data_IF_100970622061
#
_entry.id   IF_100970622061
#
_cell.length_a   1.000
_cell.length_b   1.000
_cell.length_c   1.000
_cell.angle_alpha   90.00
_cell.angle_beta   90.00
_cell.angle_gamma   90.00
#
_symmetry.space_group_name_H-M   'P 1'
#
loop_
_entity.id
_entity.type
_entity.pdbx_description
1 polymer ?
#
# COMPACT_ATOMS: atom_id res chain seq x y z
N UNK A 1 -8.40 22.10 -5.22
CA UNK A 1 -8.86 20.62 -4.77
C UNK A 1 -7.82 20.47 -3.61
N UNK A 2 -8.13 19.72 -2.76
CA UNK A 2 -7.02 19.31 -1.47
C UNK A 2 -7.01 18.19 -1.30
N UNK A 3 -6.08 16.79 -1.81
CA UNK A 3 -5.99 15.47 -1.08
C UNK A 3 -4.99 15.51 -0.21
N UNK A 4 -6.02 14.82 0.85
CA UNK A 4 -5.02 14.15 2.30
C UNK A 4 -4.70 12.59 1.79
N UNK A 5 -3.83 12.26 1.56
CA UNK A 5 -2.82 11.29 1.43
C UNK A 5 -2.35 10.57 2.79
N UNK A 6 -3.32 9.29 2.69
CA UNK A 6 -2.51 8.57 4.14
C UNK A 6 -2.16 7.22 4.10
N UNK A 7 -0.93 6.93 4.62
CA UNK A 7 -0.51 5.49 4.70
C UNK A 7 -0.09 4.88 5.86
N UNK A 8 -0.58 4.08 6.49
CA UNK A 8 -0.42 3.11 8.00
C UNK A 8 -0.25 1.57 7.92
N UNK A 9 1.11 1.29 8.30
CA UNK A 9 2.03 0.21 8.17
C UNK A 9 3.26 1.04 8.44
N UNK A 10 4.43 0.19 8.49
CA UNK A 10 5.92 0.62 9.15
C UNK A 10 6.10 2.28 7.96
N UNK A 11 6.27 2.56 8.89
CA UNK A 11 6.71 4.24 8.73
C UNK A 11 5.13 4.73 8.08
N UNK A 12 4.31 5.41 9.11
CA UNK A 12 3.16 6.00 8.65
C UNK A 12 3.40 7.57 8.38
N UNK A 13 3.31 8.14 7.42
CA UNK A 13 3.17 9.24 6.57
C UNK A 13 1.82 9.60 5.73
N UNK A 14 1.75 10.80 5.80
CA UNK A 14 0.72 11.93 5.25
C UNK A 14 1.45 12.36 3.76
N UNK A 15 0.62 12.75 3.04
CA UNK A 15 0.89 13.97 2.10
C UNK A 15 -0.32 14.37 1.53
N UNK A 16 -0.11 15.50 2.09
CA UNK A 16 -1.07 16.94 1.60
C UNK A 16 -0.87 17.69 0.15
N UNK A 17 -1.62 17.35 -0.78
CA UNK A 17 -1.87 18.39 -2.39
C UNK A 17 -2.60 18.82 -2.34
N UNK A 18 -2.59 20.65 -2.38
CA UNK A 18 -3.33 21.43 -3.09
C UNK A 18 -3.27 22.02 -4.33
N UNK A 19 -4.43 21.73 -4.92
CA UNK A 19 -4.28 21.83 -6.60
C UNK A 19 -3.33 20.98 -7.46
N UNK A 20 -3.40 20.24 -7.33
CA UNK A 20 -2.23 19.02 -7.94
C UNK A 20 -0.36 19.61 -7.37
N UNK A 21 -0.32 20.17 -6.27
CA UNK A 21 1.19 20.55 -5.55
C UNK A 21 1.16 19.97 -4.01
N UNK A 22 2.23 19.28 -4.16
CA UNK A 22 2.40 18.81 -2.57
C UNK A 22 2.70 20.16 -1.81
N UNK A 23 1.99 20.22 -0.81
CA UNK A 23 2.39 21.64 0.32
C UNK A 23 2.95 21.02 1.65
N UNK A 24 2.38 19.47 1.39
CA UNK A 24 3.18 19.24 3.15
C UNK A 24 3.10 17.44 2.82
N UNK A 25 4.59 17.16 3.42
CA UNK A 25 4.65 15.63 3.53
C UNK A 25 5.62 15.46 4.95
N UNK A 26 5.32 14.37 5.66
CA UNK A 26 6.09 13.83 7.00
C UNK A 26 5.57 12.22 7.08
N UNK A 27 6.72 11.41 7.66
CA UNK A 27 6.34 10.71 8.11
C UNK A 27 6.26 10.64 10.13
N UNK A 28 5.20 9.90 10.57
CA UNK A 28 4.82 9.83 11.73
C UNK A 28 6.05 9.74 12.91
N UNK A 29 6.90 9.11 12.56
CA UNK A 29 8.03 8.69 12.86
C UNK A 29 8.94 9.58 13.38
N UNK A 30 8.79 11.14 12.57
CA UNK A 30 9.82 12.19 12.98
C UNK A 30 9.37 13.03 14.05
N UNK A 31 8.18 13.12 14.07
CA UNK A 31 7.01 13.78 14.93
C UNK A 31 7.17 12.99 16.32
N UNK A 32 6.74 11.51 16.39
CA UNK A 32 6.44 10.76 17.52
C UNK A 32 8.07 10.26 18.33
N UNK A 33 8.69 10.04 17.12
CA UNK A 33 10.29 9.80 17.56
C UNK A 33 10.22 8.49 17.99
N UNK A 34 9.60 7.94 17.52
CA UNK A 34 9.11 6.02 17.78
C UNK A 34 9.56 5.75 16.71
N UNK A 35 10.57 5.30 16.17
CA UNK A 35 11.34 4.59 14.79
C UNK A 35 10.65 3.66 14.38
N UNK A 36 10.25 3.49 12.97
CA UNK A 36 8.86 2.68 11.90
C UNK A 36 7.52 2.68 12.80
N UNK A 37 7.29 4.31 13.41
CA UNK A 37 6.14 4.18 13.57
C UNK A 37 5.08 3.68 13.08
N UNK A 38 4.13 3.09 12.97
CA UNK A 38 3.21 2.32 12.45
C UNK A 38 1.70 2.18 12.74
N UNK A 39 1.35 3.78 13.72
CA UNK A 39 0.41 3.71 14.61
C UNK A 39 -0.68 4.94 13.42
N UNK A 40 -1.43 5.49 13.88
CA UNK A 40 -2.35 6.25 13.51
C UNK A 40 -1.30 7.92 13.63
N UNK A 41 -1.18 8.73 11.96
CA UNK A 41 0.05 9.42 11.91
C UNK A 41 -0.80 10.79 12.96
N UNK A 42 -0.88 10.66 13.79
CA UNK A 42 -2.20 12.20 14.93
C UNK A 42 -1.00 12.85 14.95
N UNK A 43 0.33 12.79 15.20
CA UNK A 43 1.09 14.21 15.65
C UNK A 43 1.10 14.81 13.56
N UNK A 44 1.14 14.09 13.10
CA UNK A 44 0.94 14.95 11.30
C UNK A 44 -0.45 15.33 10.88
N UNK A 45 -1.18 15.13 11.42
CA UNK A 45 -3.16 15.40 11.42
C UNK A 45 -3.02 16.47 12.00
N UNK A 46 -2.69 16.62 13.80
CA UNK A 46 -2.61 17.56 14.46
C UNK A 46 -1.85 18.78 13.62
N UNK A 47 -0.34 18.67 12.71
CA UNK A 47 -0.08 19.57 12.21
C UNK A 47 -0.26 20.42 11.15
N UNK A 48 -1.49 19.35 10.55
CA UNK A 48 -1.84 19.58 8.96
C UNK A 48 -2.83 20.62 9.39
N UNK A 49 -3.72 20.03 10.37
CA UNK A 49 -4.71 21.24 11.40
C UNK A 49 -4.29 22.44 11.21
N UNK A 50 -3.31 22.81 11.74
CA UNK A 50 -2.58 24.33 11.88
C UNK A 50 -2.54 25.07 10.92
N UNK A 51 -2.37 24.45 9.72
CA UNK A 51 -2.53 24.91 8.13
C UNK A 51 -3.80 25.44 7.56
N UNK A 52 -4.73 25.35 8.50
CA UNK A 52 -6.04 25.31 8.32
C UNK A 52 -6.52 25.72 6.86
N UNK A 53 -6.35 24.23 6.34
CA UNK A 53 -6.51 23.99 4.84
C UNK A 53 -7.66 22.84 5.08
N UNK A 54 -9.00 23.10 4.39
CA UNK A 54 -9.99 22.39 3.97
C UNK A 54 -9.83 21.01 3.05
N UNK A 55 -9.74 19.72 3.44
CA UNK A 55 -9.59 18.65 3.16
C UNK A 55 -11.07 18.03 1.65
N UNK A 56 -10.30 18.24 0.89
CA UNK A 56 -11.60 17.96 0.06
C UNK A 56 -11.92 16.64 -0.43
N UNK A 57 -10.52 15.51 -0.14
CA UNK A 57 -10.37 14.35 -0.35
C UNK A 57 -9.50 13.51 0.53
N UNK A 58 -9.87 12.21 0.81
CA UNK A 58 -8.74 11.50 1.31
C UNK A 58 -8.44 10.03 0.98
N UNK A 59 -7.44 10.12 0.69
CA UNK A 59 -6.81 8.74 -0.06
C UNK A 59 -6.17 7.33 0.94
N UNK A 60 -6.50 6.88 1.61
CA UNK A 60 -6.05 6.17 2.45
C UNK A 60 -5.79 4.59 2.24
N UNK A 61 -4.12 3.92 2.40
CA UNK A 61 -3.73 2.94 2.11
C UNK A 61 -3.02 2.36 3.66
N UNK A 62 -3.46 1.09 3.65
CA UNK A 62 -2.59 -0.01 5.09
C UNK A 62 -3.74 0.12 6.15
N UNK A 63 -4.93 0.56 5.75
CA UNK A 63 -6.01 0.81 6.57
C UNK A 63 -7.27 -0.41 6.52
N UNK A 64 -7.15 -1.30 7.50
CA UNK A 64 -8.52 -1.93 7.74
C UNK A 64 -9.78 -1.31 7.73
N UNK A 65 -11.02 -1.86 7.74
CA UNK A 65 -11.96 -0.73 7.62
C UNK A 65 -11.92 -0.29 9.40
N UNK A 66 -11.82 -0.94 10.43
CA UNK A 66 -12.21 -0.03 12.23
C UNK A 66 -10.97 0.89 12.38
N UNK A 67 -9.53 0.73 11.33
CA UNK A 67 -8.73 1.77 11.59
C UNK A 67 -9.17 2.93 10.77
N UNK A 68 -10.04 3.05 9.76
CA UNK A 68 -10.35 3.59 8.20
C UNK A 68 -11.31 4.74 8.97
N UNK A 69 -12.29 3.76 9.91
CA UNK A 69 -13.32 4.35 10.91
C UNK A 69 -12.95 5.28 11.64
N UNK A 70 -12.09 4.99 12.78
CA UNK A 70 -11.36 5.20 13.70
C UNK A 70 -10.34 6.73 13.34
N UNK A 71 -9.40 6.78 12.21
CA UNK A 71 -8.56 7.95 11.35
C UNK A 71 -9.43 9.03 10.97
N UNK A 72 -11.20 8.43 10.37
CA UNK A 72 -11.77 9.61 9.65
C UNK A 72 -12.25 10.28 10.69
N UNK A 73 -13.06 9.72 11.78
CA UNK A 73 -13.58 9.60 13.12
C UNK A 73 -12.67 11.12 14.24
N UNK A 74 -11.52 10.75 14.01
CA UNK A 74 -10.57 11.34 14.53
C UNK A 74 -10.39 13.22 13.35
N UNK A 75 -10.35 12.69 12.53
CA UNK A 75 -10.03 13.87 11.42
C UNK A 75 -11.32 14.75 11.48
N UNK A 76 -12.50 14.02 11.26
CA UNK A 76 -13.95 15.02 11.87
C UNK A 76 -13.79 15.67 13.00
N UNK A 77 -13.69 15.01 14.19
CA UNK A 77 -13.59 15.72 15.18
C UNK A 77 -12.50 16.66 15.22
N UNK A 78 -11.60 16.35 15.15
CA UNK A 78 -10.02 17.64 14.79
C UNK A 78 -10.31 18.84 13.97
N UNK A 79 -12.13 18.38 12.85
CA UNK A 79 -12.39 19.85 11.93
C UNK A 79 -11.62 19.80 10.87
N UNK A 80 -10.81 18.37 10.23
CA UNK A 80 -10.15 18.62 8.95
C UNK A 80 -10.95 18.18 8.09
N UNK A 81 -12.12 17.56 8.31
CA UNK A 81 -13.06 16.72 6.82
C UNK A 81 -14.31 16.98 8.13
N UNK A 82 -15.34 17.49 6.81
CA UNK A 82 -16.70 18.13 7.22
C UNK A 82 -17.53 16.39 7.04
N UNK A 83 -16.65 15.38 6.78
CA UNK A 83 -17.93 14.19 6.41
C UNK A 83 -16.87 13.14 6.59
N UNK A 84 -17.43 11.85 7.28
CA UNK A 84 -16.27 10.73 7.65
C UNK A 84 -16.85 10.02 6.58
N UNK A 85 -17.68 9.98 5.27
CA UNK A 85 -17.84 9.28 4.52
C UNK A 85 -18.00 9.86 2.95
N UNK A 86 -18.06 10.80 2.73
CA UNK A 86 -18.69 11.29 1.24
C UNK A 86 -17.08 11.30 0.47
N UNK A 87 -16.34 11.77 1.09
CA UNK A 87 -14.79 11.85 -0.27
C UNK A 87 -13.88 11.18 -0.38
N UNK A 88 -13.95 9.81 0.35
CA UNK A 88 -12.62 8.97 0.84
C UNK A 88 -12.36 7.36 0.08
N UNK A 89 -11.42 7.39 -0.74
CA UNK A 89 -10.94 6.32 -1.00
C UNK A 89 -10.01 5.56 -0.81
N UNK A 90 -10.25 4.00 -0.58
CA UNK A 90 -9.23 3.38 -0.24
C UNK A 90 -8.56 1.89 -0.97
N UNK A 91 -7.51 2.50 -1.06
CA UNK A 91 -6.51 1.30 -2.23
C UNK A 91 -6.34 -0.37 -1.22
N UNK A 92 -7.06 -1.00 -1.15
CA UNK A 92 -6.52 -2.26 -0.33
C UNK A 92 -6.20 -3.01 -1.39
N UNK A 93 -6.89 -3.25 -2.52
CA UNK A 93 -6.85 -4.79 -3.31
C UNK A 93 -5.89 -4.58 -4.49
N UNK A 94 -5.17 -3.53 -4.48
CA UNK A 94 -3.85 -3.35 -5.11
C UNK A 94 -2.87 -2.65 -4.98
N UNK A 95 -2.11 -4.09 -4.15
CA UNK A 95 0.06 -3.37 -4.03
C UNK A 95 0.26 -2.69 -4.92
N UNK A 96 0.81 -3.70 -5.57
CA UNK A 96 1.43 -3.92 -6.89
C UNK A 96 0.98 -2.42 -7.78
N UNK A 97 -0.20 -2.14 -7.89
CA UNK A 97 -1.08 -1.13 -8.46
C UNK A 97 -0.80 0.10 -8.17
N UNK A 98 -0.51 -0.10 -7.05
CA UNK A 98 -0.16 1.65 -6.26
C UNK A 98 1.57 1.32 -5.91
N UNK A 99 2.07 0.83 -6.30
CA UNK A 99 3.71 0.72 -6.53
C UNK A 99 3.84 0.68 -8.29
N UNK A 100 3.27 0.62 -8.85
CA UNK A 100 3.48 1.16 -10.64
C UNK A 100 2.93 2.44 -10.52
N UNK A 101 1.47 3.11 -10.18
CA UNK A 101 1.03 4.60 -9.80
C UNK A 101 2.08 5.67 -9.12
N UNK A 102 2.69 4.88 -8.83
CA UNK A 102 3.90 5.91 -7.52
C UNK A 102 5.10 5.98 -8.75
N UNK A 103 5.37 4.66 -9.08
CA UNK A 103 6.53 4.68 -9.76
C UNK A 103 6.56 5.50 -11.45
N UNK A 104 5.12 5.95 -11.79
CA UNK A 104 4.57 6.38 -13.22
C UNK A 104 4.47 7.78 -12.72
N UNK A 105 4.11 8.30 -11.57
CA UNK A 105 3.84 9.62 -11.32
C UNK A 105 5.35 10.75 -11.07
N UNK A 106 5.88 9.34 -10.72
CA UNK A 106 7.59 9.94 -10.31
C UNK A 106 8.36 9.94 -11.45
N UNK A 107 8.01 9.11 -12.30
CA UNK A 107 9.38 9.23 -13.54
C UNK A 107 9.22 10.30 -14.96
N UNK A 108 7.94 11.31 -14.55
CA UNK A 108 7.49 12.03 -15.38
C UNK A 108 7.68 11.53 -17.09
N UNK A 109 6.83 10.23 -17.14
CA UNK A 109 6.23 9.82 -18.09
C UNK A 109 5.01 9.89 -18.47
N UNK A 110 4.43 10.24 -19.68
CA UNK A 110 2.81 10.06 -20.13
C UNK A 110 2.39 8.48 -19.97
N UNK A 111 3.27 7.74 -20.91
CA UNK A 111 3.51 6.27 -20.99
C UNK A 111 4.91 5.69 -20.34
N UNK A 112 4.08 4.48 -19.84
CA UNK A 112 5.32 2.97 -19.69
C UNK A 112 4.66 2.01 -19.50
N UNK A 113 5.61 1.21 -19.74
CA UNK A 113 5.78 -0.35 -19.06
C UNK A 113 6.38 -0.62 -17.87
N UNK A 114 5.11 -0.97 -16.69
CA UNK A 114 5.88 -0.92 -15.54
C UNK A 114 5.89 -2.26 -14.72
N UNK A 115 6.96 -2.41 -14.43
CA UNK A 115 7.59 -3.23 -13.98
C UNK A 115 7.85 -3.30 -12.40
N UNK A 116 6.28 -4.33 -11.46
CA UNK A 116 6.57 -4.35 -9.85
C UNK A 116 7.35 -5.74 -9.56
N UNK A 117 8.21 -5.77 -8.99
CA UNK A 117 8.46 -6.72 -8.14
C UNK A 117 8.95 -6.89 -6.22
N UNK A 118 8.09 -7.22 -6.00
CA UNK A 118 8.14 -7.11 -3.90
C UNK A 118 7.87 -8.22 -3.75
N UNK A 119 8.12 -8.16 -2.03
CA UNK A 119 8.42 -9.90 -1.31
C UNK A 119 6.99 -10.46 -1.31
N UNK A 120 5.94 -9.45 -1.21
CA UNK A 120 4.67 -9.70 -0.95
C UNK A 120 3.30 -8.76 -1.01
N UNK A 121 2.68 -9.03 -2.05
CA UNK A 121 1.68 -7.96 -2.24
C UNK A 121 0.39 -8.38 -2.01
N UNK A 122 -0.83 -8.36 -2.50
CA UNK A 122 -2.57 -8.62 -2.43
C UNK A 122 -2.27 -9.88 -2.24
N UNK A 123 -3.08 -10.63 -1.31
CA UNK A 123 -3.47 -11.34 -1.50
C UNK A 123 -5.02 -12.30 -2.45
N UNK A 124 -4.71 -13.04 -3.19
CA UNK A 124 -5.84 -13.76 -4.37
C UNK A 124 -6.46 -15.04 -3.89
N UNK A 125 -7.65 -15.02 -4.23
CA UNK A 125 -8.21 -16.43 -4.07
C UNK A 125 -7.95 -17.12 -5.87
N UNK A 126 -7.24 -18.25 -5.65
CA UNK A 126 -7.26 -19.01 -7.07
C UNK A 126 -8.29 -20.06 -7.09
N UNK A 127 -8.34 -20.35 -8.06
CA UNK A 127 -9.96 -21.09 -8.80
C UNK A 127 -10.13 -23.15 -8.07
N UNK A 128 -8.70 -23.38 -7.56
CA UNK A 128 -8.45 -24.55 -7.10
C UNK A 128 -8.89 -24.08 -5.19
N UNK A 129 -9.40 -22.97 -5.05
CA UNK A 129 -8.89 -22.63 -3.17
C UNK A 129 -8.14 -22.49 -2.59
N UNK A 130 -7.16 -22.28 -2.80
CA UNK A 130 -5.96 -21.71 -2.59
C UNK A 130 -5.82 -20.35 -2.62
N UNK A 131 -4.88 -20.10 -1.91
CA UNK A 131 -4.23 -18.12 -2.20
C UNK A 131 -3.30 -17.78 -2.74
N UNK A 132 -3.21 -17.21 -3.65
CA UNK A 132 -1.83 -16.48 -3.97
C UNK A 132 -1.56 -15.22 -3.36
N UNK A 133 -0.28 -14.91 -3.23
CA UNK A 133 0.23 -13.38 -2.79
C UNK A 133 1.15 -12.64 -3.94
N UNK A 134 0.33 -11.61 -4.43
CA UNK A 134 1.51 -10.83 -5.56
C UNK A 134 2.87 -11.09 -5.25
N UNK A 135 3.68 -10.90 -5.99
CA UNK A 135 4.87 -11.27 -6.13
C UNK A 135 5.59 -10.31 -7.16
N UNK A 136 4.94 -10.18 -8.54
CA UNK A 136 5.60 -9.96 -9.78
C UNK A 136 4.46 -9.23 -10.36
N UNK A 137 3.98 -8.11 -11.33
CA UNK A 137 3.46 -7.55 -11.68
C UNK A 137 3.66 -6.86 -13.09
N UNK A 138 3.23 -6.93 -14.33
CA UNK A 138 3.41 -5.95 -15.33
C UNK A 138 2.25 -4.67 -15.78
N UNK A 139 2.42 -3.81 -15.64
CA UNK A 139 1.55 -3.27 -16.25
C UNK A 139 1.64 -2.38 -17.41
N UNK A 140 0.85 -1.99 -18.25
CA UNK A 140 0.83 -0.42 -19.54
C UNK A 140 0.17 0.61 -18.41
N UNK A 141 0.87 1.47 -18.12
CA UNK A 141 0.63 2.84 -17.37
C UNK A 141 0.67 4.10 -18.81
N UNK A 142 -0.25 4.71 -18.32
CA UNK A 142 -0.73 5.72 -19.00
C UNK A 142 -1.52 7.00 -18.00
N UNK A 143 -0.98 8.50 -18.01
CA UNK A 143 -1.27 9.22 -16.92
C UNK A 143 -2.92 9.44 -17.33
N UNK A 144 -3.28 9.59 -19.14
CA UNK A 144 -4.57 9.57 -19.30
C UNK A 144 -5.45 8.84 -19.20
N UNK A 145 -4.89 7.46 -19.80
CA UNK A 145 -5.77 6.20 -19.86
C UNK A 145 -5.57 5.70 -18.93
N UNK A 146 -5.31 5.56 -17.68
CA UNK A 146 -5.10 4.83 -16.61
C UNK A 146 -4.30 3.44 -16.57
N UNK A 147 -4.07 2.33 -15.99
CA UNK A 147 -3.11 1.27 -15.80
C UNK A 147 -3.84 0.06 -16.20
N UNK A 148 -3.41 -0.59 -17.22
CA UNK A 148 -3.76 -2.23 -17.25
C UNK A 148 -2.68 -2.96 -16.87
N UNK A 149 -2.83 -3.90 -16.64
CA UNK A 149 -2.71 -4.87 -15.49
C UNK A 149 -2.39 -6.20 -17.15
N UNK A 150 -1.20 -6.06 -17.68
CA UNK A 150 -0.89 -7.02 -18.10
C UNK A 150 -0.50 -8.28 -18.13
N UNK A 151 0.54 -8.43 -16.79
CA UNK A 151 0.71 -9.99 -15.88
C UNK A 151 0.99 -9.98 -14.68
N UNK A 152 0.45 -10.97 -14.27
CA UNK A 152 0.47 -11.05 -12.62
C UNK A 152 1.39 -12.23 -12.48
N UNK A 153 2.27 -12.33 -11.36
CA UNK A 153 2.70 -13.63 -11.08
C UNK A 153 2.04 -13.84 -9.23
N UNK A 154 1.87 -14.77 -9.11
CA UNK A 154 1.26 -14.77 -7.86
C UNK A 154 2.09 -16.28 -6.87
N UNK A 155 3.17 -16.05 -5.81
CA UNK A 155 3.11 -17.00 -5.08
C UNK A 155 2.20 -17.43 -3.83
N UNK A 156 1.93 -19.09 -4.11
CA UNK A 156 1.59 -19.76 -3.35
C UNK A 156 1.56 -20.37 -2.02
N UNK A 157 1.47 -20.50 -0.65
CA UNK A 157 1.61 -20.55 0.35
C UNK A 157 2.15 -22.22 0.17
N UNK A 158 3.51 -22.93 0.37
CA UNK A 158 3.67 -24.34 0.34
C UNK A 158 2.59 -24.95 1.55
N UNK A 159 2.23 -26.34 0.86
CA UNK A 159 1.91 -27.35 1.78
C UNK A 159 2.64 -27.78 2.89
N UNK A 160 2.57 -27.47 4.17
CA UNK A 160 3.55 -27.68 5.28
C UNK A 160 3.54 -26.25 6.53
N UNK A 161 3.43 -25.25 6.08
CA UNK A 161 4.13 -24.33 7.02
C UNK A 161 2.85 -23.62 7.40
N UNK A 162 1.79 -24.56 7.74
CA UNK A 162 0.86 -24.41 9.19
C UNK A 162 0.68 -23.06 9.80
N UNK A 163 0.07 -21.91 8.58
CA UNK A 163 -0.84 -20.78 8.94
C UNK A 163 -1.35 -21.02 7.77
N UNK A 164 -3.09 -21.71 7.97
CA UNK A 164 -4.17 -21.66 8.01
C UNK A 164 -4.01 -20.09 7.91
N UNK A 165 -4.00 -19.00 6.81
CA UNK A 165 -5.08 -17.88 7.01
C UNK A 165 -6.33 -17.82 7.11
N UNK A 166 -6.80 -17.26 8.07
CA UNK A 166 -8.45 -17.42 8.74
C UNK A 166 -8.56 -16.50 7.54
N UNK A 167 -9.97 -17.06 6.63
CA UNK A 167 -10.60 -16.38 5.94
C UNK A 167 -10.77 -14.61 6.07
N UNK A 168 -10.77 -14.51 7.27
CA UNK A 168 -10.96 -12.62 7.82
C UNK A 168 -9.60 -12.25 7.58
N UNK A 169 -8.12 -12.66 7.44
CA UNK A 169 -7.16 -12.17 7.13
C UNK A 169 -7.02 -12.30 5.50
N UNK A 170 -7.54 -12.80 4.46
CA UNK A 170 -8.03 -13.10 3.50
C UNK A 170 -8.44 -11.85 3.24
N UNK A 171 -9.63 -11.32 3.25
CA UNK A 171 -10.18 -10.39 3.23
C UNK A 171 -9.83 -9.21 3.71
N UNK A 172 -9.05 -8.40 3.31
CA UNK A 172 -9.04 -7.05 3.56
C UNK A 172 -10.27 -6.41 3.43
N UNK A 173 -10.79 -5.78 4.54
CA UNK A 173 -12.05 -5.74 5.04
C UNK A 173 -12.67 -5.13 4.25
N UNK A 174 -13.19 -5.45 3.23
CA UNK A 174 -14.03 -4.28 2.24
C UNK A 174 -15.34 -5.02 2.23
N UNK A 175 -16.46 -3.93 2.89
CA UNK A 175 -18.05 -3.77 3.10
C UNK A 175 -18.51 -4.59 1.75
N UNK A 176 -18.04 -4.12 0.28
CA UNK A 176 -19.03 -4.00 -0.22
C UNK A 176 -18.18 -5.47 -1.82
N UNK A 177 -17.28 -6.06 -1.65
CA UNK A 177 -17.50 -7.29 -2.74
C UNK A 177 -15.87 -8.02 -2.24
N UNK A 178 -16.14 -9.75 -2.49
CA UNK A 178 -15.57 -10.67 -2.01
C UNK A 178 -13.97 -10.38 -3.02
N UNK A 179 -13.13 -10.72 -2.66
CA UNK A 179 -11.26 -10.61 -3.22
C UNK A 179 -11.73 -10.73 -4.30
N UNK A 180 -10.53 -9.66 -5.16
CA UNK A 180 -10.60 -9.98 -7.03
C UNK A 180 -10.31 -11.33 -7.14
N UNK A 181 -11.13 -11.73 -7.54
CA UNK A 181 -11.33 -13.51 -8.43
C UNK A 181 -9.62 -12.76 -9.54
N UNK A 182 -8.98 -14.02 -9.66
CA UNK A 182 -8.46 -14.23 -11.15
C UNK A 182 -8.75 -14.50 -11.96
N UNK A 183 -10.41 -14.37 -12.30
CA UNK A 183 -11.37 -14.20 -13.53
C UNK A 183 -11.09 -12.69 -14.29
N UNK A 184 -10.40 -11.82 -13.32
CA UNK A 184 -10.27 -10.29 -13.41
C UNK A 184 -8.82 -10.46 -14.32
N UNK A 185 -7.72 -11.67 -14.56
CA UNK A 185 -6.96 -11.27 -14.99
C UNK A 185 -6.60 -12.05 -15.82
N UNK A 186 -6.65 -11.95 -17.39
CA UNK A 186 -6.01 -12.63 -18.54
C UNK A 186 -4.83 -13.97 -18.37
N UNK A 187 -3.50 -12.90 -18.02
CA UNK A 187 -2.38 -13.64 -17.82
C UNK A 187 -1.51 -13.61 -16.43
N UNK A 188 -1.81 -14.97 -16.08
CA UNK A 188 -1.13 -14.53 -14.81
C UNK A 188 -0.23 -16.22 -14.56
N UNK A 189 0.51 -16.35 -14.04
CA UNK A 189 1.38 -17.54 -13.36
C UNK A 189 1.26 -17.74 -11.68
N UNK A 190 1.27 -19.03 -11.44
CA UNK A 190 1.33 -19.13 -10.20
C UNK A 190 2.76 -20.08 -9.59
N UNK A 191 3.64 -19.67 -8.75
CA UNK A 191 5.05 -20.21 -8.58
C UNK A 191 5.16 -20.32 -7.29
N UNK A 192 5.58 -21.56 -6.77
CA UNK A 192 6.12 -21.47 -5.20
C UNK A 192 7.42 -21.82 -5.09
N UNK A 193 8.40 -21.21 -5.73
CA UNK A 193 9.90 -20.64 -5.56
C UNK A 193 9.70 -18.84 -4.76
N UNK A 194 10.43 -18.60 -4.02
CA UNK A 194 10.53 -17.39 -3.83
C UNK A 194 11.15 -16.31 -4.34
N UNK A 195 10.69 -14.93 -4.51
CA UNK A 195 10.83 -14.23 -5.50
C UNK A 195 11.88 -13.13 -4.55
N UNK A 196 12.87 -12.13 -5.86
CA UNK A 196 13.47 -11.69 -5.31
C UNK A 196 13.40 -10.57 -4.24
N UNK A 197 12.19 -9.98 -3.84
CA UNK A 197 11.79 -9.44 -2.14
C UNK A 197 12.01 -10.46 -1.41
N UNK A 198 11.45 -11.43 -1.24
CA UNK A 198 11.78 -12.55 0.03
C UNK A 198 13.34 -12.98 0.14
N UNK A 199 13.72 -13.28 -0.97
CA UNK A 199 15.01 -13.17 -0.89
C UNK A 199 16.38 -12.41 -0.47
N UNK A 200 16.02 -11.12 -0.73
CA UNK A 200 16.85 -9.89 -0.22
C UNK A 200 16.26 -9.58 1.40
N UNK A 201 15.34 -10.22 1.50
CA UNK A 201 14.99 -10.14 3.11
C UNK A 201 15.62 -11.39 3.98
N UNK A 202 15.56 -12.09 3.16
CA UNK A 202 16.58 -13.27 3.99
C UNK A 202 18.08 -13.27 4.26
N UNK A 203 18.39 -12.36 2.94
CA UNK A 203 19.99 -12.42 2.79
C UNK A 203 20.77 -10.86 4.05
N UNK A 204 19.71 -9.88 4.37
CA UNK A 204 19.51 -8.95 5.47
C UNK A 204 19.23 -9.72 6.72
N UNK A 205 18.67 -10.51 6.95
CA UNK A 205 18.79 -11.34 8.20
C UNK A 205 19.54 -12.11 8.41
N UNK A 206 20.36 -12.80 7.16
CA UNK A 206 21.25 -13.91 7.58
C UNK A 206 22.72 -13.11 7.87
N UNK A 207 22.59 -11.47 7.25
CA UNK A 207 23.63 -11.02 7.65
C UNK A 207 23.91 -9.92 9.19
N UNK A 208 22.94 -10.78 10.10
CA UNK A 208 22.57 -10.27 11.27
C UNK A 208 21.56 -8.90 11.34
N UNK A 209 20.83 -8.45 10.25
CA UNK A 209 20.37 -7.17 10.54
C UNK A 209 18.73 -7.81 10.84
N UNK A 210 17.63 -6.89 11.10
CA UNK A 210 16.44 -7.02 11.79
C UNK A 210 15.08 -7.10 10.11
N UNK A 211 14.33 -7.73 10.38
CA UNK A 211 13.17 -7.62 9.28
C UNK A 211 13.04 -6.06 8.86
N UNK A 212 12.86 -5.74 7.87
CA UNK A 212 12.47 -4.50 7.62
C UNK A 212 13.93 -3.22 7.83
N UNK A 213 14.65 -4.08 7.64
CA UNK A 213 16.12 -3.30 7.62
C UNK A 213 16.85 -3.50 6.21
N UNK A 214 16.26 -3.87 5.41
CA UNK A 214 16.89 -4.06 3.96
C UNK A 214 17.74 -2.78 2.97
N UNK A 215 16.46 -1.65 3.89
CA UNK A 215 17.88 0.09 3.04
C UNK A 215 19.02 -0.21 4.14
N UNK A 216 19.25 -0.47 4.85
CA UNK A 216 20.57 -1.23 5.41
C UNK A 216 21.74 -1.64 4.60
N UNK A 217 21.11 -3.04 4.80
CA UNK A 217 22.01 -3.85 3.53
C UNK A 217 22.14 -2.92 1.82
N UNK A 218 21.05 -2.40 1.14
CA UNK A 218 21.50 -1.58 0.47
C UNK A 218 22.53 -0.19 0.71
N UNK A 219 22.19 0.21 2.06
CA UNK A 219 23.47 0.90 2.29
C UNK A 219 24.68 0.48 2.28
N UNK A 220 25.32 -0.49 2.53
CA UNK A 220 26.24 -1.42 2.45
C UNK A 220 26.67 -1.93 1.09
N UNK A 221 26.46 -1.59 0.07
CA UNK A 221 26.73 -1.29 -1.75
C UNK A 221 27.15 0.11 -1.91
N UNK A 222 27.49 1.05 -1.25
CA UNK A 222 27.55 2.18 -1.66
C UNK A 222 28.93 2.47 -1.18
#
# INVERSE_FOLDING_TARGET
>A
MNILGLQKNHNSSVALFCDYKLVYYNQEERLSKIKNDSFFPLHILNEIKKLNIKIDKVVATGYNTIDAHTIYGYMYKIGLIDSVYENTFHFYKSHHLVHAVKAMYSSNMEKALILVADGRGSTYLLDNGKQGHEIFSVYNGSIKNGFDCLYKRLQTTLEGHGAKARPEEIYGFDFVKPAITLKDFKNFDVDHRPVSGAFYSRITNHLGFKTNDEGKLMGLQS
#
